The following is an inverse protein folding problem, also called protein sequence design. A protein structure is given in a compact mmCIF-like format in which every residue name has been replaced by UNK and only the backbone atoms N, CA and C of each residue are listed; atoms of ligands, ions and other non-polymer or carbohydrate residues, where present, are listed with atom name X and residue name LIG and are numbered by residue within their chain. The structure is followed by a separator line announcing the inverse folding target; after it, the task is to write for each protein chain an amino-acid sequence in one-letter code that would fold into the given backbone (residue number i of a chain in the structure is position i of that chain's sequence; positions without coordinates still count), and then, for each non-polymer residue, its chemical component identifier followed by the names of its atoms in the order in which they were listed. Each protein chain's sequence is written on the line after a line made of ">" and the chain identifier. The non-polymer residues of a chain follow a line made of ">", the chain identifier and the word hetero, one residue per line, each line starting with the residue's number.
data_IF_516427314179
#
_entry.id   IF_516427314179
#
_cell.length_a   1.000
_cell.length_b   1.000
_cell.length_c   1.000
_cell.angle_alpha   90.00
_cell.angle_beta   90.00
_cell.angle_gamma   90.00
#
_symmetry.space_group_name_H-M   'P 1'
#
loop_
_entity.id
_entity.type
_entity.pdbx_description
1 polymer ?
#
# COMPACT_ATOMS: atom_id res chain seq x y z
N UNK A 1 -16.06 -68.41 -40.75
CA UNK A 1 -17.43 -67.26 -40.81
C UNK A 1 -17.12 -66.24 -39.44
N UNK A 2 -17.08 -65.22 -39.47
CA UNK A 2 -17.25 -64.29 -38.77
C UNK A 2 -17.06 -64.20 -37.33
N UNK A 3 -16.83 -63.79 -36.03
CA UNK A 3 -16.64 -62.15 -35.57
C UNK A 3 -15.94 -61.90 -34.47
N UNK A 4 -14.57 -60.81 -35.08
CA UNK A 4 -13.92 -59.98 -33.78
C UNK A 4 -14.77 -58.97 -33.13
N UNK A 5 -15.40 -59.10 -32.05
CA UNK A 5 -15.80 -57.79 -31.28
C UNK A 5 -14.44 -56.70 -30.91
N UNK A 6 -14.80 -55.89 -31.66
CA UNK A 6 -13.62 -54.50 -31.29
C UNK A 6 -14.68 -53.52 -30.24
N UNK A 7 -14.38 -53.71 -29.22
CA UNK A 7 -14.41 -52.65 -28.61
C UNK A 7 -14.06 -51.52 -28.86
N UNK A 8 -14.51 -50.13 -28.86
CA UNK A 8 -14.33 -49.23 -29.04
C UNK A 8 -14.35 -48.47 -27.62
N UNK A 9 -13.05 -48.13 -26.86
CA UNK A 9 -12.82 -47.27 -26.25
C UNK A 9 -12.95 -45.89 -25.80
N UNK A 10 -13.84 -45.12 -25.58
CA UNK A 10 -14.21 -43.61 -25.98
C UNK A 10 -13.12 -42.70 -24.88
N UNK A 11 -12.10 -42.08 -25.25
CA UNK A 11 -11.51 -41.29 -23.71
C UNK A 11 -12.24 -40.11 -24.04
N UNK A 12 -12.85 -39.47 -22.90
CA UNK A 12 -13.34 -38.55 -22.68
C UNK A 12 -12.10 -37.28 -22.01
N UNK A 13 -11.53 -36.72 -22.97
CA UNK A 13 -10.35 -35.25 -22.72
C UNK A 13 -11.19 -34.51 -21.74
N UNK A 14 -11.48 -34.77 -20.75
CA UNK A 14 -12.03 -33.07 -19.67
C UNK A 14 -10.81 -32.27 -20.35
N UNK A 15 -10.91 -31.48 -20.46
CA UNK A 15 -10.32 -29.98 -20.25
C UNK A 15 -10.30 -28.84 -19.18
N UNK A 16 -10.21 -29.08 -18.08
CA UNK A 16 -9.83 -28.12 -16.96
C UNK A 16 -9.57 -27.55 -17.55
N UNK A 17 -9.92 -26.31 -18.32
CA UNK A 17 -9.61 -24.74 -18.35
C UNK A 17 -10.14 -23.72 -16.91
N UNK A 18 -8.92 -23.77 -15.92
CA UNK A 18 -9.06 -22.86 -15.36
C UNK A 18 -9.35 -21.57 -15.44
N UNK A 19 -10.65 -21.46 -15.52
CA UNK A 19 -10.89 -19.87 -15.17
C UNK A 19 -9.49 -19.52 -13.84
N UNK A 20 -9.16 -18.55 -14.40
CA UNK A 20 -8.15 -17.77 -13.59
C UNK A 20 -8.85 -16.45 -13.45
N UNK A 21 -9.93 -16.55 -12.26
CA UNK A 21 -10.71 -15.46 -11.74
C UNK A 21 -9.62 -14.66 -11.64
N UNK A 22 -9.47 -13.19 -12.37
CA UNK A 22 -8.71 -12.17 -12.26
C UNK A 22 -9.57 -11.15 -10.65
N UNK A 23 -8.34 -11.16 -9.96
CA UNK A 23 -8.33 -10.80 -8.72
C UNK A 23 -8.40 -9.09 -9.16
N UNK A 24 -9.66 -8.50 -8.78
CA UNK A 24 -10.07 -6.85 -8.66
C UNK A 24 -8.90 -6.34 -7.83
N UNK A 25 -7.80 -5.68 -9.07
CA UNK A 25 -7.04 -5.22 -8.54
C UNK A 25 -6.99 -3.51 -7.54
N UNK A 26 -6.78 -3.16 -6.68
CA UNK A 26 -6.96 -2.34 -5.90
C UNK A 26 -5.71 -1.06 -6.27
N UNK A 27 -5.50 -0.30 -7.25
CA UNK A 27 -4.86 0.76 -7.38
C UNK A 27 -4.81 1.65 -6.28
N UNK A 28 -3.79 2.08 -5.86
CA UNK A 28 -3.00 3.53 -5.16
C UNK A 28 -2.44 4.17 -5.83
N UNK A 29 -2.10 5.60 -5.00
CA UNK A 29 -0.83 6.60 -5.36
C UNK A 29 0.21 6.09 -4.28
N UNK A 30 1.36 6.12 -4.88
CA UNK A 30 2.62 5.94 -3.67
C UNK A 30 3.95 7.46 -4.87
N UNK A 31 3.63 8.07 -3.87
CA UNK A 31 5.17 8.95 -3.74
C UNK A 31 5.87 9.18 -2.65
N UNK A 32 7.46 9.94 -2.27
CA UNK A 32 7.89 9.98 -1.33
C UNK A 32 9.03 11.17 -1.41
N UNK A 33 9.33 11.50 -0.47
CA UNK A 33 10.59 12.91 -0.18
C UNK A 33 11.64 12.61 0.79
N UNK A 34 12.73 13.05 0.30
CA UNK A 34 14.01 12.48 2.00
C UNK A 34 14.05 14.20 2.22
N UNK A 35 14.11 14.35 3.72
CA UNK A 35 14.79 15.48 4.41
C UNK A 35 15.82 14.85 5.24
N UNK A 36 16.51 15.76 5.77
CA UNK A 36 17.56 16.12 6.87
C UNK A 36 16.62 16.45 8.36
N UNK A 37 16.49 15.09 9.23
CA UNK A 37 16.50 15.41 10.29
C UNK A 37 17.19 16.28 11.26
N UNK A 38 16.98 17.01 12.62
CA UNK A 38 17.55 17.68 13.25
C UNK A 38 18.80 17.19 14.17
N UNK A 39 18.35 15.33 13.90
CA UNK A 39 20.12 14.70 14.34
C UNK A 39 20.74 14.71 13.37
N UNK A 40 20.19 15.18 12.52
CA UNK A 40 21.19 14.57 10.37
C UNK A 40 21.13 13.88 10.54
N UNK A 41 20.47 12.79 10.47
CA UNK A 41 19.82 11.92 9.89
C UNK A 41 18.91 11.59 8.60
N UNK A 42 19.32 11.43 7.40
CA UNK A 42 18.32 11.70 6.50
C UNK A 42 16.63 11.24 6.65
N UNK A 43 15.70 10.92 6.67
CA UNK A 43 14.38 10.42 7.00
C UNK A 43 14.07 10.47 5.33
N UNK A 44 13.29 9.24 4.98
CA UNK A 44 12.37 8.83 4.36
C UNK A 44 11.07 8.70 4.04
N UNK A 45 10.11 9.59 3.88
CA UNK A 45 8.82 10.14 4.38
C UNK A 45 8.10 9.22 2.97
N UNK A 46 7.41 7.99 2.89
CA UNK A 46 6.75 7.68 1.78
C UNK A 46 5.26 7.97 1.82
N UNK A 47 4.70 8.08 0.87
CA UNK A 47 3.18 8.79 0.79
C UNK A 47 2.25 7.80 0.34
N UNK A 48 1.24 7.49 0.58
CA UNK A 48 -0.18 6.23 0.31
C UNK A 48 -1.39 7.19 -0.35
N UNK A 49 -1.84 7.22 -1.46
CA UNK A 49 -3.04 7.52 -1.51
C UNK A 49 -4.49 6.21 -1.86
N UNK A 50 -5.09 5.35 -0.77
CA UNK A 50 -5.75 4.61 -1.47
C UNK A 50 -7.33 5.23 -1.31
N UNK A 51 -7.58 4.93 -2.94
CA UNK A 51 -8.91 4.94 -2.99
C UNK A 51 -10.10 4.27 -2.51
N UNK A 52 -10.91 4.95 -1.53
CA UNK A 52 -11.71 4.72 -0.28
C UNK A 52 -12.75 3.97 -1.05
N UNK A 53 -13.19 4.22 -2.52
CA UNK A 53 -14.57 3.53 -3.14
C UNK A 53 -14.15 2.00 -3.49
N UNK A 54 -13.07 1.78 -3.33
CA UNK A 54 -12.32 -0.04 -3.45
C UNK A 54 -12.34 -0.74 -2.01
N UNK A 55 -12.89 -0.35 -1.18
CA UNK A 55 -12.68 -0.66 -0.13
C UNK A 55 -14.05 -1.41 0.09
N UNK A 56 -14.09 -2.74 0.68
CA UNK A 56 -15.68 -3.60 0.55
C UNK A 56 -15.98 -3.09 2.37
N UNK A 57 -17.12 -2.74 2.49
CA UNK A 57 -17.32 -2.68 3.51
C UNK A 57 -18.78 -3.17 3.56
N UNK A 58 -18.60 -3.81 4.98
CA UNK A 58 -19.97 -4.71 5.30
C UNK A 58 -20.21 -4.00 6.70
N UNK A 59 -22.10 -4.65 6.75
CA UNK A 59 -22.91 -3.92 7.97
C UNK A 59 -22.30 -3.70 9.50
N UNK A 60 -22.42 -3.36 10.54
CA UNK A 60 -21.28 -3.36 11.82
C UNK A 60 -23.38 -3.53 12.53
N UNK A 61 -23.17 -5.14 12.60
CA UNK A 61 -24.60 -5.52 13.36
C UNK A 61 -24.45 -4.58 15.00
N UNK A 62 -23.57 -4.27 15.37
CA UNK A 62 -23.45 -4.40 16.54
C UNK A 62 -23.57 -2.37 17.16
N UNK A 63 -23.89 -1.72 15.57
CA UNK A 63 -24.27 -0.76 15.54
C UNK A 63 -25.36 0.17 14.51
N UNK A 64 -26.46 0.57 14.83
CA UNK A 64 -27.29 0.83 13.80
C UNK A 64 -27.04 1.57 12.84
N UNK A 65 -26.92 1.34 11.60
CA UNK A 65 -26.71 1.70 10.46
C UNK A 65 -25.06 2.60 9.93
N UNK A 66 -24.36 1.74 10.84
CA UNK A 66 -22.90 1.61 10.59
C UNK A 66 -22.50 0.35 9.54
N UNK A 67 -21.07 0.90 8.72
CA UNK A 67 -20.78 0.18 7.83
C UNK A 67 -19.14 0.37 8.32
N UNK A 68 -18.82 -1.11 8.53
CA UNK A 68 -16.87 -1.12 8.27
C UNK A 68 -16.70 -1.07 7.11
N UNK A 69 -15.46 -1.17 7.12
CA UNK A 69 -14.71 -1.67 5.83
C UNK A 69 -13.20 -1.06 6.42
N UNK A 70 -12.08 -2.09 5.85
CA UNK A 70 -10.63 -1.77 5.66
C UNK A 70 -9.57 -2.67 5.03
N UNK A 71 -7.90 -1.91 5.18
CA UNK A 71 -7.38 -2.09 4.04
C UNK A 71 -5.96 -2.82 4.99
N UNK A 72 -5.29 -3.72 4.55
CA UNK A 72 -3.74 -3.77 4.96
C UNK A 72 -2.89 -3.30 4.46
N UNK A 73 -1.84 -2.37 4.45
CA UNK A 73 -0.74 -2.39 4.25
C UNK A 73 1.07 -2.78 4.33
N UNK A 74 1.26 -3.37 3.41
CA UNK A 74 2.45 -3.92 3.17
C UNK A 74 3.71 -3.18 3.07
N UNK A 75 4.66 -2.58 3.50
CA UNK A 75 5.73 -1.81 2.60
C UNK A 75 6.70 -2.79 3.05
N UNK A 76 7.85 -3.01 2.44
CA UNK A 76 9.18 -3.24 2.81
C UNK A 76 9.94 -2.66 1.46
N UNK A 77 11.05 -1.98 2.66
CA UNK A 77 12.18 -1.86 1.67
C UNK A 77 13.42 -2.76 1.51
N UNK A 78 13.87 -2.78 0.29
CA UNK A 78 14.79 -3.45 -0.31
C UNK A 78 16.04 -2.81 -0.33
N UNK A 79 17.39 -3.24 -0.04
CA UNK A 79 18.79 -2.47 -0.51
C UNK A 79 19.73 -4.11 -1.11
N UNK A 80 20.06 -3.43 -2.31
CA UNK A 80 20.73 -4.42 -3.04
C UNK A 80 19.75 -5.88 -3.24
N UNK A 81 18.59 -5.53 -3.36
CA UNK A 81 17.69 -6.84 -3.60
C UNK A 81 17.36 -7.60 -2.18
N UNK A 82 17.67 -7.47 -1.30
CA UNK A 82 17.46 -8.16 0.34
C UNK A 82 16.50 -6.90 1.18
N UNK A 83 15.68 -7.27 1.49
CA UNK A 83 14.50 -6.47 2.65
C UNK A 83 15.75 -6.05 3.77
N UNK A 84 15.68 -5.10 3.82
CA UNK A 84 16.01 -4.21 4.65
C UNK A 84 15.14 -3.62 6.08
N UNK A 85 14.13 -3.51 5.81
CA UNK A 85 12.59 -3.16 6.57
C UNK A 85 11.38 -3.31 6.12
N UNK A 86 10.60 -3.50 7.14
CA UNK A 86 9.43 -4.30 6.80
C UNK A 86 8.38 -3.49 7.50
N UNK A 87 7.15 -3.18 7.38
CA UNK A 87 6.21 -2.76 8.02
C UNK A 87 4.71 -3.53 7.21
N UNK A 88 3.50 -3.78 8.64
CA UNK A 88 2.60 -4.20 8.44
C UNK A 88 1.69 -2.96 9.23
N UNK A 89 0.55 -2.71 8.76
CA UNK A 89 -0.16 -1.61 9.07
C UNK A 89 -2.10 -2.14 8.33
N UNK A 90 -2.61 -2.12 9.78
CA UNK A 90 -3.77 -2.39 9.24
C UNK A 90 -4.84 -0.64 9.43
N UNK A 91 -5.43 -0.02 8.32
CA UNK A 91 -6.21 0.75 7.90
C UNK A 91 -8.25 0.44 8.23
N UNK A 92 -8.34 0.50 8.73
CA UNK A 92 -9.76 1.04 9.14
C UNK A 92 -10.51 2.18 8.47
N UNK A 93 -11.76 1.74 8.02
CA UNK A 93 -12.80 2.68 7.65
C UNK A 93 -14.23 2.81 7.87
N UNK A 94 -14.91 3.46 8.46
CA UNK A 94 -16.11 3.74 8.69
C UNK A 94 -17.08 4.82 8.04
N UNK A 95 -18.01 3.84 7.19
CA UNK A 95 -19.21 4.93 6.48
C UNK A 95 -20.68 4.86 7.26
N UNK A 96 -21.48 5.40 7.11
CA UNK A 96 -22.94 5.83 7.27
C UNK A 96 -23.62 5.06 6.27
N UNK A 97 -23.20 5.08 4.47
CA UNK A 97 -23.67 4.40 3.43
C UNK A 97 -23.01 4.48 2.59
N UNK A 98 -21.96 2.74 1.75
CA UNK A 98 -21.17 2.77 1.18
C UNK A 98 -21.31 3.11 -0.24
N UNK A 99 -22.96 3.16 -0.50
CA UNK A 99 -23.35 4.15 -2.24
C UNK A 99 -23.04 5.25 -1.89
N UNK A 100 -22.30 6.39 -0.85
CA UNK A 100 -22.22 7.43 -0.79
C UNK A 100 -20.55 7.87 -1.53
N UNK A 101 -19.55 6.49 -0.97
CA UNK A 101 -17.85 6.54 -1.61
C UNK A 101 -18.02 6.78 -2.64
N UNK A 102 -17.55 7.35 -3.12
CA UNK A 102 -17.30 7.94 -4.65
C UNK A 102 -15.08 7.82 -4.38
N UNK A 103 -14.92 7.09 -6.21
CA UNK A 103 -13.45 7.37 -6.88
C UNK A 103 -12.68 8.20 -6.68
N UNK A 104 -13.35 9.76 -5.92
CA UNK A 104 -12.76 10.87 -6.00
C UNK A 104 -12.22 10.84 -4.30
N UNK A 105 -12.81 10.07 -3.06
CA UNK A 105 -12.36 9.90 -2.13
C UNK A 105 -11.51 9.03 -1.72
N UNK A 106 -9.66 9.57 -1.46
CA UNK A 106 -8.99 8.92 -1.12
C UNK A 106 -8.74 9.38 0.61
N UNK A 107 -8.44 8.14 0.69
CA UNK A 107 -7.62 7.55 2.34
C UNK A 107 -6.00 7.89 2.61
N UNK A 108 -5.28 9.31 2.72
CA UNK A 108 -3.95 9.35 2.55
C UNK A 108 -3.12 8.44 3.92
N UNK A 109 -2.40 8.61 3.73
CA UNK A 109 -1.29 8.17 5.18
C UNK A 109 0.39 8.30 5.11
N UNK A 110 1.07 8.10 5.73
CA UNK A 110 2.33 8.70 5.10
C UNK A 110 3.13 7.94 6.33
N UNK A 111 3.94 7.19 6.25
CA UNK A 111 5.49 6.54 6.84
C UNK A 111 6.55 7.29 6.63
N UNK A 112 7.16 7.83 7.77
CA UNK A 112 8.39 8.80 7.72
C UNK A 112 8.90 7.13 8.45
N UNK A 113 10.58 7.59 7.43
CA UNK A 113 11.68 6.58 8.49
C UNK A 113 13.12 7.33 8.38
N UNK A 114 13.92 6.42 9.39
CA UNK A 114 15.14 7.26 9.82
C UNK A 114 16.22 6.52 8.67
N UNK A 115 16.69 6.83 7.62
CA UNK A 115 17.45 5.65 6.70
C UNK A 115 19.08 6.37 6.09
N UNK A 116 19.83 5.13 6.51
CA UNK A 116 21.13 5.43 6.27
C UNK A 116 21.23 5.93 4.32
N UNK A 117 21.90 6.94 3.95
CA UNK A 117 22.06 7.14 2.87
C UNK A 117 22.13 5.74 1.96
N UNK A 118 21.66 5.80 0.53
CA UNK A 118 21.93 4.89 -0.48
C UNK A 118 20.75 4.98 -1.21
N UNK A 119 20.54 3.73 -2.29
CA UNK A 119 19.51 3.04 -2.99
C UNK A 119 18.92 2.16 -2.63
N UNK A 120 17.37 2.33 -2.56
CA UNK A 120 16.60 1.16 -2.37
C UNK A 120 15.62 1.08 -3.19
N UNK A 121 14.71 0.22 -3.00
CA UNK A 121 13.78 -0.44 -3.88
C UNK A 121 12.24 0.10 -2.48
N UNK A 122 11.37 0.32 -2.54
CA UNK A 122 10.12 0.51 -1.80
C UNK A 122 8.93 -0.69 -2.81
N UNK A 123 8.63 -1.45 -1.84
CA UNK A 123 7.91 -2.29 -2.35
C UNK A 123 6.51 -1.71 -1.41
N UNK A 124 5.25 -1.53 -1.74
CA UNK A 124 3.91 -1.39 -1.35
C UNK A 124 3.08 -2.45 -1.71
N UNK A 125 2.43 -3.11 -1.20
CA UNK A 125 1.30 -4.20 -0.97
C UNK A 125 0.04 -3.89 -0.60
N UNK A 126 -0.94 -3.28 -1.07
CA UNK A 126 -2.36 -2.93 -0.20
C UNK A 126 -3.17 -4.09 -0.67
N UNK A 127 -3.83 -4.16 0.56
CA UNK A 127 -4.88 -5.36 0.74
C UNK A 127 -6.17 -5.26 1.19
N UNK A 128 -7.45 -5.23 0.85
CA UNK A 128 -8.67 -5.11 1.40
C UNK A 128 -9.14 -6.35 2.31
N UNK A 129 -9.49 -6.11 3.36
CA UNK A 129 -9.66 -6.94 4.09
C UNK A 129 -10.68 -7.90 4.17
N UNK A 130 -11.88 -7.71 3.67
CA UNK A 130 -12.80 -8.21 3.10
C UNK A 130 -12.79 -9.09 2.03
N UNK A 131 -13.16 -8.36 1.08
CA UNK A 131 -12.50 -9.19 0.00
C UNK A 131 -11.45 -9.47 -0.96
N UNK A 132 -10.26 -9.67 -0.44
CA UNK A 132 -8.81 -9.97 -0.46
C UNK A 132 -8.38 -9.47 -2.15
N UNK A 133 -9.21 -8.06 -2.32
CA UNK A 133 -8.80 -7.43 -3.51
C UNK A 133 -7.49 -6.66 -3.03
N UNK A 134 -6.01 -7.05 -3.77
CA UNK A 134 -5.25 -6.37 -3.68
C UNK A 134 -4.30 -5.58 -4.64
N UNK A 135 -3.36 -4.40 -4.42
CA UNK A 135 -2.68 -3.83 -5.32
C UNK A 135 -0.83 -4.06 -4.83
N UNK A 136 -0.33 -4.16 -5.71
CA UNK A 136 1.55 -3.63 -5.76
C UNK A 136 1.94 -2.97 -6.89
N UNK A 137 2.95 -2.21 -5.80
CA UNK A 137 3.79 -0.66 -6.87
C UNK A 137 5.18 -0.96 -6.29
N UNK A 138 6.17 -0.93 -7.13
CA UNK A 138 7.25 -0.54 -6.72
C UNK A 138 7.87 0.79 -7.01
N UNK A 139 9.02 1.18 -6.28
CA UNK A 139 9.48 2.69 -6.91
C UNK A 139 10.86 2.41 -6.17
N UNK A 140 12.15 2.90 -7.17
CA UNK A 140 13.18 2.99 -6.79
C UNK A 140 13.42 4.61 -5.68
N UNK A 141 14.41 4.59 -5.04
CA UNK A 141 14.61 5.55 -4.87
C UNK A 141 16.18 5.95 -4.09
N UNK A 142 16.38 6.90 -4.21
CA UNK A 142 17.72 7.38 -3.52
C UNK A 142 18.02 8.28 -2.53
N UNK A 143 18.10 7.71 -1.65
CA UNK A 143 18.24 8.67 -0.22
C UNK A 143 19.80 9.32 -0.07
N UNK A 144 20.05 10.59 -0.23
CA UNK A 144 21.39 11.44 -0.68
C UNK A 144 21.80 11.27 0.37
N UNK A 145 23.48 11.12 0.72
CA UNK A 145 23.78 11.74 1.41
C UNK A 145 24.48 13.56 1.87
N UNK A 146 23.64 13.83 3.13
CA UNK A 146 23.67 15.12 3.45
C UNK A 146 25.23 15.37 4.32
N UNK A 147 26.41 15.97 3.24
CA UNK A 147 27.93 15.60 4.00
C UNK A 147 27.85 17.18 4.82
N UNK A 148 28.33 17.43 5.79
CA UNK A 148 28.50 19.01 6.24
C UNK A 148 29.46 20.14 5.87
N UNK A 149 29.93 19.48 4.56
CA UNK A 149 31.16 20.41 3.70
C UNK A 149 30.81 20.32 2.38
N UNK A 150 29.23 20.30 2.53
CA UNK A 150 28.80 20.81 0.80
C UNK A 150 27.56 20.90 0.80
N UNK A 151 26.96 22.14 0.11
CA UNK A 151 25.35 22.28 0.04
C UNK A 151 24.44 20.85 -1.13
N UNK A 152 23.43 20.40 0.23
CA UNK A 152 22.73 19.76 -0.22
C UNK A 152 21.65 19.54 0.39
N UNK A 153 20.18 20.00 -0.84
CA UNK A 153 19.10 19.98 -0.83
C UNK A 153 18.19 18.75 -0.37
N UNK A 154 17.34 18.97 0.75
CA UNK A 154 16.46 17.89 0.86
C UNK A 154 15.14 18.16 -0.28
N UNK A 155 14.49 17.47 -0.57
CA UNK A 155 13.10 17.50 -1.63
C UNK A 155 12.57 18.47 -0.96
N UNK A 156 11.62 19.13 -1.76
CA UNK A 156 10.50 20.34 -1.71
C UNK A 156 9.69 20.03 -1.76
N UNK A 157 8.87 20.04 -0.11
CA UNK A 157 6.86 19.86 -0.33
C UNK A 157 6.19 21.27 -0.13
N UNK A 158 5.27 21.37 -0.88
CA UNK A 158 4.25 22.34 -1.19
C UNK A 158 2.53 21.98 -0.15
N UNK A 159 2.84 23.10 0.44
CA UNK A 159 1.40 22.76 1.23
C UNK A 159 0.52 23.81 1.00
N UNK A 160 -1.03 23.53 1.00
CA UNK A 160 -1.82 24.79 1.20
C UNK A 160 -2.23 25.30 2.18
N UNK A 161 -2.15 24.65 2.79
CA UNK A 161 -2.44 25.11 4.56
C UNK A 161 -1.43 23.91 5.74
N UNK A 162 -1.21 24.95 6.56
CA UNK A 162 -0.22 24.32 7.63
C UNK A 162 -0.79 24.80 8.59
N UNK A 163 -1.06 24.47 9.73
CA UNK A 163 -2.11 24.57 10.82
C UNK A 163 -0.53 23.83 12.46
N UNK A 164 -0.63 24.72 13.66
CA UNK A 164 0.09 23.85 14.44
C UNK A 164 -1.17 22.67 15.26
N UNK A 165 0.02 21.36 15.32
CA UNK A 165 -0.80 20.34 15.68
C UNK A 165 -1.05 20.45 17.27
N UNK A 166 -2.18 19.98 18.24
CA UNK A 166 -2.79 20.20 19.39
C UNK A 166 -2.34 19.39 20.12
N UNK A 167 -2.14 17.76 19.14
CA UNK A 167 -2.31 16.07 19.04
C UNK A 167 -1.18 15.95 17.92
N UNK A 168 -0.06 15.27 18.57
CA UNK A 168 1.13 14.28 17.63
C UNK A 168 0.18 13.58 16.75
N UNK A 169 0.40 13.59 15.17
CA UNK A 169 -0.67 12.57 14.69
C UNK A 169 0.44 12.15 13.71
N UNK A 170 0.39 11.02 12.55
CA UNK A 170 1.08 10.82 11.26
C UNK A 170 1.34 11.69 10.28
N UNK A 171 0.42 12.62 10.07
CA UNK A 171 0.66 14.13 9.08
C UNK A 171 1.73 15.31 10.21
N UNK A 172 2.04 15.14 11.53
CA UNK A 172 2.73 15.83 12.31
C UNK A 172 3.83 16.15 11.97
N UNK A 173 4.68 16.68 11.35
CA UNK A 173 5.95 16.99 10.46
C UNK A 173 6.85 17.18 11.57
N UNK A 174 8.02 16.65 11.03
CA UNK A 174 8.91 17.10 12.47
C UNK A 174 8.82 16.21 14.23
N UNK A 175 7.88 15.14 13.81
CA UNK A 175 7.09 14.55 14.50
C UNK A 175 7.77 13.10 15.34
N UNK A 176 7.26 12.07 15.38
CA UNK A 176 7.91 10.45 15.18
C UNK A 176 8.16 10.07 14.16
N UNK A 177 9.17 9.49 13.82
CA UNK A 177 9.75 8.78 13.34
C UNK A 177 9.81 7.20 13.47
N UNK A 178 10.06 6.58 12.82
CA UNK A 178 10.28 4.68 12.51
C UNK A 178 11.62 5.34 12.05
N UNK A 179 12.18 4.12 12.50
CA UNK A 179 13.75 3.45 12.81
C UNK A 179 14.41 4.10 11.81
#
# INVERSE_FOLDING_TARGET
>A
MFSAICKKSILILISITGLALGQVQMPFDIDYAVFLADDGTPTLEIYYMTHRSLITYQSDESQDSLYKGGYEIVTTLYSRGEPVYQKHDIQNDEVKDPSLVSPKQKIPKILPLQIRPGDYEIKVQIKDIHSGHAGEQKIAVNVPDFPKDSLVLSDIEIASHILKAEEISHFTKLGHYDV
#
